data_IF_932659041494
#
_entry.id   IF_932659041494
#
_cell.length_a   1.000
_cell.length_b   1.000
_cell.length_c   1.000
_cell.angle_alpha   90.00
_cell.angle_beta   90.00
_cell.angle_gamma   90.00
#
_symmetry.space_group_name_H-M   'P 1'
#
loop_
_entity.id
_entity.type
_entity.pdbx_description
1 polymer ?
#
# COMPACT_ATOMS: atom_id res chain seq x y z
N UNK A 1 27.75 41.68 -13.08
CA UNK A 1 28.70 40.68 -14.08
C UNK A 1 28.00 39.66 -14.57
N UNK A 2 29.07 39.21 -15.64
CA UNK A 2 28.88 37.81 -16.02
C UNK A 2 29.42 36.62 -15.28
N UNK A 3 29.53 35.41 -14.63
CA UNK A 3 28.97 34.36 -15.83
C UNK A 3 29.10 32.95 -14.87
N UNK A 4 28.49 31.80 -15.24
CA UNK A 4 28.04 31.36 -16.16
C UNK A 4 26.74 30.57 -15.92
N UNK A 5 26.25 30.17 -17.24
CA UNK A 5 25.24 28.95 -17.54
C UNK A 5 26.17 27.28 -17.26
N UNK A 6 25.42 26.28 -16.89
CA UNK A 6 25.89 24.55 -16.95
C UNK A 6 24.39 24.10 -18.32
N UNK A 7 24.74 23.47 -18.85
CA UNK A 7 23.84 22.91 -20.46
C UNK A 7 23.41 21.95 -19.45
N UNK A 8 22.30 21.60 -20.05
CA UNK A 8 21.44 20.21 -20.22
C UNK A 8 22.06 18.95 -20.95
N UNK A 9 22.78 17.84 -20.91
CA UNK A 9 22.99 16.70 -21.75
C UNK A 9 21.70 15.72 -22.35
N UNK A 10 20.72 15.74 -23.00
CA UNK A 10 20.31 14.76 -23.46
C UNK A 10 21.05 13.33 -23.29
N UNK A 11 20.85 12.32 -23.29
CA UNK A 11 21.05 11.21 -23.33
C UNK A 11 19.61 10.39 -24.51
N UNK A 12 19.46 10.06 -25.59
CA UNK A 12 18.92 9.33 -26.63
C UNK A 12 19.36 7.98 -26.49
N UNK A 13 18.34 6.92 -26.09
CA UNK A 13 18.74 5.75 -26.28
C UNK A 13 18.10 5.03 -27.60
N UNK A 14 18.80 4.98 -28.66
CA UNK A 14 17.74 4.49 -30.00
C UNK A 14 18.35 2.87 -30.21
N UNK A 15 17.39 1.98 -30.13
CA UNK A 15 17.45 0.37 -30.12
C UNK A 15 17.84 0.31 -31.51
N UNK A 16 19.29 0.17 -32.01
CA UNK A 16 19.80 -0.56 -33.48
C UNK A 16 20.08 -1.80 -33.20
N UNK A 17 19.17 -2.51 -34.61
CA UNK A 17 19.11 -4.25 -33.97
C UNK A 17 20.03 -4.76 -35.59
N UNK A 18 20.47 -6.12 -35.57
CA UNK A 18 20.89 -7.03 -36.54
C UNK A 18 22.27 -7.45 -36.61
N UNK A 19 22.75 -8.26 -36.23
CA UNK A 19 23.86 -9.65 -37.13
C UNK A 19 25.26 -9.31 -36.65
N UNK A 20 26.12 -10.38 -37.27
CA UNK A 20 25.82 -11.69 -37.85
C UNK A 20 27.45 -12.12 -37.65
N UNK A 21 27.57 -13.47 -37.58
CA UNK A 21 28.87 -14.72 -37.37
C UNK A 21 29.92 -14.12 -36.76
N UNK A 22 31.05 -14.96 -36.86
CA UNK A 22 31.13 -16.43 -37.16
C UNK A 22 31.63 -17.13 -37.15
N UNK A 23 31.94 -18.42 -36.50
CA UNK A 23 32.95 -19.51 -36.47
C UNK A 23 34.10 -19.72 -35.13
N UNK A 24 34.27 -20.90 -34.42
CA UNK A 24 34.07 -22.34 -34.80
C UNK A 24 34.69 -22.94 -33.03
N UNK A 25 34.16 -24.19 -32.94
CA UNK A 25 35.06 -25.53 -33.69
C UNK A 25 34.94 -26.43 -33.25
N UNK A 26 34.52 -27.73 -33.54
CA UNK A 26 34.16 -29.08 -33.97
C UNK A 26 34.13 -30.24 -32.57
N UNK A 27 33.59 -31.16 -32.68
CA UNK A 27 33.19 -32.35 -32.60
C UNK A 27 32.11 -33.02 -31.03
N UNK A 28 31.71 -34.19 -30.88
CA UNK A 28 31.61 -35.39 -31.75
C UNK A 28 30.60 -36.16 -31.69
N UNK A 29 30.49 -36.65 -32.47
CA UNK A 29 29.42 -38.11 -32.92
C UNK A 29 27.71 -38.10 -32.30
N UNK A 30 27.18 -38.61 -33.71
CA UNK A 30 25.65 -38.81 -33.51
C UNK A 30 25.67 -40.98 -33.56
N UNK A 31 25.09 -41.34 -33.72
CA UNK A 31 23.91 -41.07 -34.74
C UNK A 31 22.53 -41.77 -33.64
N UNK A 32 21.27 -41.97 -34.15
CA UNK A 32 20.66 -42.29 -35.73
C UNK A 32 18.95 -41.65 -36.05
N UNK A 33 18.87 -41.59 -36.74
CA UNK A 33 17.01 -41.01 -37.16
C UNK A 33 16.15 -42.21 -37.28
N UNK A 34 14.87 -41.69 -37.60
CA UNK A 34 13.99 -42.22 -38.04
C UNK A 34 12.61 -41.20 -38.47
N UNK A 35 11.53 -40.46 -39.19
CA UNK A 35 11.06 -39.64 -39.53
C UNK A 35 9.52 -40.18 -39.70
N UNK A 36 8.48 -39.59 -39.25
CA UNK A 36 7.44 -38.82 -40.18
C UNK A 36 7.17 -39.64 -41.43
N UNK A 37 5.77 -40.04 -41.74
CA UNK A 37 4.13 -39.35 -41.65
C UNK A 37 3.08 -39.38 -41.91
N UNK A 38 2.30 -38.41 -41.75
CA UNK A 38 0.91 -38.23 -41.80
C UNK A 38 -0.08 -39.17 -42.84
N UNK A 39 -1.23 -39.68 -42.35
CA UNK A 39 -2.24 -39.73 -43.45
C UNK A 39 -3.66 -40.47 -42.08
N UNK A 40 -4.52 -39.77 -43.27
CA UNK A 40 -6.04 -40.05 -42.78
C UNK A 40 -6.77 -41.28 -43.24
N UNK A 41 -7.96 -41.75 -42.69
CA UNK A 41 -8.93 -41.48 -43.23
C UNK A 41 -10.26 -42.01 -42.19
N UNK A 42 -11.92 -41.54 -42.62
CA UNK A 42 -12.56 -41.60 -41.44
C UNK A 42 -13.09 -43.07 -41.68
N UNK A 43 -13.84 -43.64 -41.07
CA UNK A 43 -15.34 -44.09 -41.16
C UNK A 43 -16.88 -43.03 -40.98
N UNK A 44 -18.06 -43.23 -41.35
CA UNK A 44 -19.25 -42.50 -41.08
C UNK A 44 -19.94 -43.03 -40.50
N UNK A 45 -20.83 -42.75 -39.57
CA UNK A 45 -22.13 -43.36 -38.97
C UNK A 45 -22.98 -42.42 -38.87
N UNK A 46 -24.40 -42.65 -39.17
CA UNK A 46 -25.41 -41.63 -39.91
C UNK A 46 -26.35 -42.00 -38.31
N UNK A 47 -27.26 -41.11 -38.05
CA UNK A 47 -28.87 -41.50 -37.36
C UNK A 47 -28.70 -40.06 -36.17
N UNK A 48 -29.55 -39.26 -36.83
CA UNK A 48 -29.93 -37.95 -35.44
C UNK A 48 -31.18 -38.54 -34.91
N UNK A 49 -31.86 -38.25 -34.14
CA UNK A 49 -33.21 -37.56 -33.93
C UNK A 49 -32.82 -36.92 -32.92
N UNK A 50 -33.27 -35.40 -33.06
CA UNK A 50 -33.39 -34.51 -32.28
C UNK A 50 -34.05 -34.20 -30.81
N UNK A 51 -33.77 -33.99 -29.68
CA UNK A 51 -34.67 -33.76 -28.13
C UNK A 51 -34.33 -32.29 -28.08
N UNK A 52 -35.39 -31.28 -27.15
CA UNK A 52 -35.05 -30.37 -26.84
C UNK A 52 -34.03 -29.96 -25.84
N UNK A 53 -33.09 -29.66 -26.25
CA UNK A 53 -32.14 -29.09 -24.89
C UNK A 53 -32.54 -28.00 -24.83
N UNK A 54 -32.73 -27.36 -23.37
CA UNK A 54 -32.72 -26.38 -22.46
C UNK A 54 -31.53 -25.50 -22.81
N UNK A 55 -31.06 -24.52 -22.91
CA UNK A 55 -30.26 -23.08 -23.07
C UNK A 55 -29.39 -23.66 -21.70
N UNK A 56 -28.05 -24.09 -21.87
CA UNK A 56 -26.83 -24.23 -20.35
C UNK A 56 -26.87 -23.48 -20.20
N UNK A 57 -27.26 -23.04 -18.73
CA UNK A 57 -26.99 -22.21 -17.89
C UNK A 57 -25.62 -21.84 -17.77
N UNK A 58 -25.02 -20.57 -18.69
CA UNK A 58 -23.31 -20.20 -18.58
C UNK A 58 -23.15 -19.98 -17.33
N UNK A 59 -21.88 -21.11 -16.81
CA UNK A 59 -21.59 -20.74 -15.10
C UNK A 59 -21.30 -19.09 -15.18
N UNK A 60 -22.14 -18.25 -13.82
CA UNK A 60 -21.76 -17.08 -13.93
C UNK A 60 -19.80 -17.21 -13.26
N UNK A 61 -19.41 -16.45 -13.82
CA UNK A 61 -17.78 -16.06 -13.44
C UNK A 61 -18.15 -15.01 -12.28
N UNK A 62 -18.52 -15.41 -11.05
CA UNK A 62 -18.99 -14.54 -9.76
C UNK A 62 -17.77 -13.80 -9.38
N UNK A 63 -18.01 -12.42 -9.27
CA UNK A 63 -16.96 -11.97 -8.48
C UNK A 63 -17.96 -12.18 -6.45
N UNK A 64 -16.24 -12.46 -6.26
CA UNK A 64 -17.37 -12.32 -4.61
C UNK A 64 -17.95 -11.04 -4.43
N UNK A 65 -19.31 -11.40 -3.93
CA UNK A 65 -20.19 -10.74 -4.07
C UNK A 65 -19.71 -10.30 -2.31
N UNK A 66 -20.91 -9.64 -1.44
CA UNK A 66 -20.93 -9.25 -0.41
C UNK A 66 -20.50 -10.78 0.57
N UNK A 67 -19.88 -11.41 1.13
CA UNK A 67 -19.34 -12.21 2.19
C UNK A 67 -19.73 -12.09 3.49
N UNK A 68 -20.41 -12.59 4.20
CA UNK A 68 -21.52 -12.01 5.68
C UNK A 68 -22.22 -11.27 4.81
N UNK A 69 -23.51 -11.35 5.59
CA UNK A 69 -24.54 -10.19 5.49
C UNK A 69 -24.02 -8.83 6.64
N UNK A 70 -23.58 -7.79 5.95
CA UNK A 70 -24.12 -6.42 6.11
C UNK A 70 -24.94 -6.49 6.50
N UNK A 71 -25.05 -6.13 7.71
CA UNK A 71 -26.56 -5.87 8.77
C UNK A 71 -27.72 -4.93 7.86
N UNK A 72 -28.65 -5.20 8.54
CA UNK A 72 -29.91 -4.95 7.41
C UNK A 72 -30.21 -3.06 7.32
N UNK A 73 -28.92 -2.71 8.17
CA UNK A 73 -28.86 -1.16 8.60
C UNK A 73 -27.80 -0.65 7.95
N UNK A 74 -26.83 -1.31 6.98
CA UNK A 74 -25.50 -0.33 6.98
C UNK A 74 -25.93 -0.40 5.12
N UNK A 75 -25.77 0.62 5.00
CA UNK A 75 -26.04 1.25 3.06
C UNK A 75 -24.59 0.45 2.45
N UNK A 76 -24.51 -0.53 1.64
CA UNK A 76 -23.49 -0.91 1.39
C UNK A 76 -22.58 -0.40 0.54
N UNK A 77 -22.93 0.94 -0.22
CA UNK A 77 -22.51 2.21 -1.02
C UNK A 77 -21.37 2.73 -0.17
N UNK A 78 -21.84 2.77 1.32
CA UNK A 78 -21.58 3.71 2.54
C UNK A 78 -20.25 2.97 3.07
N UNK A 79 -20.66 1.39 2.82
CA UNK A 79 -19.32 0.08 3.63
C UNK A 79 -18.34 0.09 2.66
N UNK A 80 -18.69 -0.13 1.27
CA UNK A 80 -17.43 0.09 0.31
C UNK A 80 -16.79 1.70 -0.14
N UNK A 81 -17.68 2.86 0.37
CA UNK A 81 -16.84 3.87 0.38
C UNK A 81 -16.00 4.11 1.42
N UNK A 82 -16.15 3.11 2.67
CA UNK A 82 -15.01 2.73 3.97
C UNK A 82 -14.11 2.23 3.14
N UNK A 83 -14.20 0.94 2.71
CA UNK A 83 -13.17 -0.17 2.22
C UNK A 83 -12.30 0.79 0.87
N UNK A 84 -12.85 1.19 0.21
CA UNK A 84 -11.81 2.25 -0.71
C UNK A 84 -11.31 3.76 -0.08
N UNK A 85 -11.77 3.81 1.01
CA UNK A 85 -11.01 4.72 1.73
C UNK A 85 -11.19 5.95 0.84
N UNK A 86 -12.49 5.84 0.64
CA UNK A 86 -12.60 7.40 -0.32
C UNK A 86 -12.78 8.65 0.96
N UNK A 87 -13.02 8.38 2.32
CA UNK A 87 -12.97 9.74 2.95
C UNK A 87 -11.95 10.47 3.63
N UNK A 88 -10.39 9.24 3.70
CA UNK A 88 -9.17 10.32 4.12
C UNK A 88 -8.44 11.03 2.69
N UNK A 89 -8.91 10.02 1.63
CA UNK A 89 -8.19 11.22 0.15
C UNK A 89 -9.20 12.65 0.16
N UNK A 90 -10.37 12.58 0.20
CA UNK A 90 -11.26 13.28 -0.31
C UNK A 90 -11.56 14.05 0.61
N UNK A 91 -11.01 14.26 2.21
CA UNK A 91 -11.23 15.25 3.10
C UNK A 91 -9.85 15.66 3.44
N UNK A 92 -9.81 17.30 3.13
CA UNK A 92 -8.97 17.97 3.77
C UNK A 92 -8.89 18.21 5.37
N UNK A 93 -7.85 18.79 6.41
CA UNK A 93 -8.18 19.09 7.22
C UNK A 93 -8.93 20.28 7.60
N UNK A 94 -9.67 20.66 8.63
CA UNK A 94 -10.80 21.53 8.77
C UNK A 94 -12.26 21.27 7.59
N UNK A 95 -11.89 20.18 7.17
CA UNK A 95 -13.10 20.02 5.66
C UNK A 95 -14.37 19.32 5.80
N UNK A 96 -15.41 19.47 5.58
CA UNK A 96 -16.47 18.62 5.11
C UNK A 96 -15.95 17.54 4.10
N UNK A 97 -16.84 16.24 4.73
CA UNK A 97 -16.38 14.51 4.23
C UNK A 97 -16.65 14.61 2.79
N UNK A 98 -15.78 14.39 2.24
CA UNK A 98 -15.79 14.37 0.68
C UNK A 98 -15.46 15.64 -0.18
N UNK A 99 -15.23 16.90 -0.20
CA UNK A 99 -14.83 17.66 -0.32
C UNK A 99 -13.48 18.26 -0.95
N UNK A 100 -12.93 17.35 -0.70
CA UNK A 100 -11.36 17.60 -1.69
C UNK A 100 -10.65 18.14 -0.55
N UNK A 101 -9.57 18.51 -1.21
CA UNK A 101 -8.38 19.79 -0.88
C UNK A 101 -7.50 19.44 -0.08
N UNK A 102 -6.91 17.55 -0.04
CA UNK A 102 -6.00 17.23 0.75
C UNK A 102 -4.94 17.51 -0.39
N UNK A 103 -3.95 18.24 0.35
CA UNK A 103 -2.84 18.09 -0.41
C UNK A 103 -2.01 16.48 -0.29
N UNK A 104 -1.12 16.09 -1.53
CA UNK A 104 -0.36 14.84 -1.62
C UNK A 104 0.86 15.17 -2.24
N UNK A 105 1.97 15.52 -1.60
CA UNK A 105 3.12 15.57 -1.64
C UNK A 105 4.04 14.48 -2.66
N UNK A 106 4.18 14.63 -3.30
CA UNK A 106 5.14 13.67 -4.44
C UNK A 106 6.52 13.75 -4.74
N UNK A 107 7.50 13.26 -5.44
CA UNK A 107 8.59 13.74 -6.15
C UNK A 107 8.54 14.36 -7.42
N UNK A 108 7.22 14.19 -8.24
CA UNK A 108 6.57 15.23 -9.04
C UNK A 108 6.36 16.52 -8.61
N UNK A 109 5.77 16.65 -7.37
CA UNK A 109 5.21 18.12 -6.61
C UNK A 109 3.67 17.68 -6.14
N UNK A 110 2.89 19.07 -6.02
CA UNK A 110 1.79 18.49 -4.83
C UNK A 110 0.32 18.16 -5.69
N UNK A 111 0.00 17.16 -5.68
CA UNK A 111 -1.74 16.98 -6.05
C UNK A 111 -2.92 17.13 -4.86
N UNK A 112 -3.60 17.55 -5.51
CA UNK A 112 -4.81 17.87 -4.45
C UNK A 112 -5.80 16.99 -5.44
N UNK A 113 -6.37 16.10 -4.15
CA UNK A 113 -7.83 15.68 -3.94
C UNK A 113 -9.09 16.57 -4.58
N UNK A 114 -9.84 15.72 -5.51
CA UNK A 114 -10.84 16.90 -6.04
C UNK A 114 -12.29 16.26 -5.06
N UNK A 115 -13.09 17.60 -4.88
CA UNK A 115 -14.42 17.20 -4.24
C UNK A 115 -15.49 15.89 -5.01
N UNK A 116 -16.16 15.16 -4.08
CA UNK A 116 -16.72 13.79 -4.49
C UNK A 116 -17.77 14.17 -3.94
N UNK A 117 -18.52 15.08 -3.73
CA UNK A 117 -19.82 15.23 -3.21
C UNK A 117 -21.08 15.19 -4.51
N UNK A 118 -21.87 15.57 -4.43
CA UNK A 118 -23.52 15.58 -5.39
C UNK A 118 -22.96 16.76 -6.32
N UNK A 119 -21.83 17.91 -5.58
CA UNK A 119 -22.52 19.19 -6.33
C UNK A 119 -21.87 19.14 -7.95
N UNK A 120 -22.83 20.20 -8.51
CA UNK A 120 -22.91 19.85 -9.86
C UNK A 120 -21.09 20.72 -10.67
N UNK A 121 -21.06 21.92 -9.74
CA UNK A 121 -20.05 22.95 -10.16
C UNK A 121 -18.58 22.56 -9.78
N UNK A 122 -18.53 21.84 -8.89
CA UNK A 122 -17.32 21.29 -8.25
C UNK A 122 -17.10 19.82 -8.13
N UNK A 123 -18.05 18.95 -7.59
CA UNK A 123 -18.63 17.91 -7.44
C UNK A 123 -18.58 16.77 -8.61
N UNK A 124 -19.38 15.58 -8.08
CA UNK A 124 -19.55 14.43 -9.23
C UNK A 124 -20.80 14.76 -9.90
N UNK A 125 -21.76 15.53 -9.19
CA UNK A 125 -23.28 15.33 -9.60
C UNK A 125 -23.53 15.50 -10.87
N UNK A 126 -22.86 15.90 -12.07
CA UNK A 126 -22.69 15.96 -13.13
C UNK A 126 -22.71 14.42 -13.75
N UNK A 127 -21.82 13.45 -12.91
CA UNK A 127 -21.25 12.28 -13.85
C UNK A 127 -21.95 11.27 -14.04
N UNK A 128 -22.11 10.78 -15.31
CA UNK A 128 -22.94 9.71 -15.52
C UNK A 128 -22.62 8.58 -15.17
N UNK A 129 -23.47 7.33 -14.93
CA UNK A 129 -22.75 6.17 -14.39
C UNK A 129 -21.24 5.98 -14.97
N UNK A 130 -21.28 6.02 -16.59
CA UNK A 130 -20.55 5.46 -17.18
C UNK A 130 -19.06 5.97 -17.31
N UNK A 131 -19.32 7.73 -16.75
CA UNK A 131 -18.26 8.54 -16.63
C UNK A 131 -17.82 8.38 -15.13
N UNK A 132 -18.32 7.71 -13.72
CA UNK A 132 -18.05 7.71 -12.65
C UNK A 132 -16.99 6.14 -12.99
N UNK A 133 -17.83 5.03 -13.40
CA UNK A 133 -17.03 3.64 -13.89
C UNK A 133 -15.93 3.93 -14.96
N UNK A 134 -15.84 5.11 -15.92
CA UNK A 134 -14.62 5.75 -16.36
C UNK A 134 -13.40 6.16 -15.76
N UNK A 135 -14.20 6.86 -14.63
CA UNK A 135 -12.93 7.36 -13.95
C UNK A 135 -12.29 6.82 -12.94
N UNK A 136 -12.78 5.74 -12.11
CA UNK A 136 -12.78 4.79 -11.66
C UNK A 136 -11.48 3.94 -12.16
N UNK A 137 -12.11 3.27 -12.98
CA UNK A 137 -11.87 1.80 -13.53
C UNK A 137 -10.53 1.89 -14.70
N UNK A 138 -10.13 3.15 -15.41
CA UNK A 138 -9.65 3.76 -16.34
C UNK A 138 -8.56 4.56 -16.16
N UNK A 139 -9.06 5.59 -15.36
CA UNK A 139 -7.91 6.93 -15.01
C UNK A 139 -8.33 8.19 -15.69
N UNK A 140 -9.62 7.78 -16.41
CA UNK A 140 -10.55 8.95 -17.48
C UNK A 140 -11.30 9.89 -17.32
N UNK A 141 -10.91 10.99 -17.21
CA UNK A 141 -12.33 11.87 -16.94
C UNK A 141 -13.58 11.98 -17.45
N UNK A 142 -14.67 12.53 -17.24
CA UNK A 142 -15.95 12.58 -17.66
C UNK A 142 -15.24 13.59 -19.38
N UNK A 143 -14.66 14.61 -19.25
CA UNK A 143 -14.08 15.44 -20.31
C UNK A 143 -13.24 14.78 -21.43
N UNK A 144 -12.51 13.06 -21.27
CA UNK A 144 -11.87 12.87 -21.51
C UNK A 144 -10.43 12.29 -21.57
N UNK A 145 -10.08 13.62 -20.37
CA UNK A 145 -8.40 13.90 -20.07
C UNK A 145 -8.22 12.93 -18.63
N UNK A 146 -7.19 12.29 -19.28
CA UNK A 146 -6.02 11.34 -17.99
C UNK A 146 -5.88 11.87 -16.76
N UNK A 147 -6.17 10.98 -15.59
CA UNK A 147 -6.12 11.52 -14.27
C UNK A 147 -4.41 10.64 -14.13
N UNK A 148 -3.79 11.58 -12.94
CA UNK A 148 -2.99 10.83 -12.92
C UNK A 148 -2.61 9.74 -11.73
N UNK A 149 -1.82 8.79 -11.74
CA UNK A 149 -1.97 7.34 -10.72
C UNK A 149 -1.85 7.53 -9.63
N UNK A 150 -1.72 8.76 -8.56
CA UNK A 150 -1.91 8.72 -7.30
C UNK A 150 -3.89 8.95 -7.09
N UNK A 151 -4.77 8.92 -8.23
CA UNK A 151 -6.08 8.29 -8.19
C UNK A 151 -6.00 6.70 -8.35
N UNK A 152 -6.17 5.66 -7.50
CA UNK A 152 -5.54 4.33 -7.26
C UNK A 152 -6.50 3.66 -8.47
N UNK A 153 -6.85 4.20 -9.80
CA UNK A 153 -7.82 3.40 -10.84
C UNK A 153 -6.84 1.94 -11.64
N UNK A 154 -5.36 1.78 -11.35
CA UNK A 154 -4.53 0.47 -11.09
C UNK A 154 -5.23 -0.12 -10.80
N UNK A 155 -5.65 -0.04 -9.26
CA UNK A 155 -6.33 -1.12 -8.35
C UNK A 155 -8.13 -0.45 -8.26
N UNK A 156 -8.35 -0.02 -8.86
CA UNK A 156 -10.11 0.59 -8.87
C UNK A 156 -10.79 -0.01 -10.07
N UNK A 157 -9.85 -0.77 -11.17
CA UNK A 157 -10.03 -1.69 -12.33
C UNK A 157 -10.65 -2.79 -11.97
N UNK A 158 -10.20 -3.41 -10.94
CA UNK A 158 -10.46 -4.71 -10.49
C UNK A 158 -11.90 -5.37 -9.57
N UNK A 159 -11.92 -3.53 -9.18
CA UNK A 159 -13.86 -3.85 -8.44
C UNK A 159 -14.91 -3.55 -9.74
N UNK A 160 -16.10 -4.73 -9.17
CA UNK A 160 -17.14 -4.71 -9.89
C UNK A 160 -17.90 -3.40 -10.38
N UNK A 161 -18.70 -3.18 -11.39
CA UNK A 161 -19.19 -2.16 -12.13
C UNK A 161 -20.77 -1.73 -10.55
N UNK A 162 -20.99 -2.84 -9.99
CA UNK A 162 -22.08 -3.21 -9.01
C UNK A 162 -21.49 -1.78 -7.97
N UNK A 163 -20.63 -2.64 -7.31
CA UNK A 163 -19.73 -1.97 -5.92
C UNK A 163 -19.48 -0.47 -6.57
N UNK A 164 -18.55 0.10 -7.38
CA UNK A 164 -18.98 1.23 -7.82
C UNK A 164 -20.07 2.15 -7.95
N UNK A 165 -21.03 1.48 -8.73
CA UNK A 165 -22.14 2.28 -8.67
C UNK A 165 -22.64 2.14 -7.43
N UNK A 166 -22.99 1.21 -6.18
CA UNK A 166 -22.99 0.98 -5.18
C UNK A 166 -22.38 2.43 -4.25
N UNK A 167 -21.23 2.92 -4.33
CA UNK A 167 -20.33 3.53 -3.95
C UNK A 167 -20.45 5.16 -4.09
N UNK A 168 -21.27 5.50 -5.64
CA UNK A 168 -21.68 6.58 -6.17
C UNK A 168 -23.53 6.82 -5.70
N UNK A 169 -23.70 5.49 -5.81
CA UNK A 169 -24.92 5.80 -5.23
C UNK A 169 -24.93 6.59 -3.58
N UNK A 170 -24.89 5.91 -2.96
CA UNK A 170 -23.77 6.87 -1.45
C UNK A 170 -23.41 8.03 -1.95
N UNK A 171 -22.46 7.72 -2.28
CA UNK A 171 -21.53 9.78 -2.56
C UNK A 171 -22.84 10.45 -2.78
N UNK A 172 -23.82 10.18 -3.98
CA UNK A 172 -25.05 11.16 -4.27
C UNK A 172 -25.74 11.26 -3.15
N UNK A 173 -25.55 10.65 -2.09
CA UNK A 173 -26.47 11.30 -0.48
C UNK A 173 -25.84 12.49 0.13
N UNK A 174 -24.25 12.32 0.46
CA UNK A 174 -23.94 13.15 0.96
C UNK A 174 -24.08 14.56 1.03
N UNK A 175 -23.49 15.60 1.96
CA UNK A 175 -23.95 16.74 1.87
C UNK A 175 -23.03 18.02 0.68
N UNK A 176 -24.11 18.54 -0.09
CA UNK A 176 -23.23 18.71 -1.47
C UNK A 176 -22.47 20.34 -0.92
N UNK A 177 -20.94 19.84 -1.12
CA UNK A 177 -20.24 21.33 -0.74
C UNK A 177 -20.06 21.81 -2.03
N UNK A 178 -19.89 23.52 -2.02
CA UNK A 178 -19.67 24.20 -2.61
C UNK A 178 -17.99 25.07 -2.95
N UNK A 179 -17.14 23.64 -2.27
CA UNK A 179 -15.84 24.08 -1.80
C UNK A 179 -15.45 23.36 -3.32
N UNK A 180 -14.38 24.18 -3.98
CA UNK A 180 -13.32 24.33 -5.12
C UNK A 180 -12.37 23.87 -4.50
N UNK A 181 -11.41 22.85 -4.60
CA UNK A 181 -9.96 22.38 -4.61
C UNK A 181 -9.02 23.20 -5.25
N UNK A 182 -7.98 23.05 -4.49
CA UNK A 182 -6.82 24.24 -4.98
C UNK A 182 -6.59 23.57 -6.67
N UNK A 183 -5.81 23.48 -7.61
CA UNK A 183 -5.09 23.01 -8.63
C UNK A 183 -3.80 22.08 -8.61
N UNK A 184 -3.72 21.00 -9.10
CA UNK A 184 -2.36 20.03 -9.05
C UNK A 184 -1.31 20.90 -9.38
N UNK A 185 -0.20 21.10 -8.70
CA UNK A 185 1.16 22.01 -9.18
C UNK A 185 2.36 21.02 -8.96
N UNK A 186 1.87 20.24 -10.21
CA UNK A 186 3.57 19.53 -10.81
C UNK A 186 4.29 20.03 -11.35
N UNK A 187 5.48 20.01 -11.40
CA UNK A 187 6.59 19.94 -12.11
C UNK A 187 6.70 20.15 -13.76
N UNK A 188 7.46 20.47 -14.20
CA UNK A 188 7.45 20.42 -15.86
C UNK A 188 8.29 19.22 -15.68
N UNK A 189 8.71 17.93 -16.77
CA UNK A 189 7.08 17.83 -17.50
C UNK A 189 6.17 17.53 -17.20
N UNK A 190 5.95 16.69 -15.90
CA UNK A 190 4.86 16.32 -15.23
C UNK A 190 3.54 16.90 -15.36
N UNK A 191 3.71 17.80 -15.23
CA UNK A 191 2.07 18.65 -15.39
C UNK A 191 1.62 19.14 -17.12
N UNK A 192 2.02 18.16 -18.33
CA UNK A 192 1.41 17.97 -19.33
C UNK A 192 0.58 16.70 -19.37
N UNK A 193 -0.57 17.48 -18.74
CA UNK A 193 -1.94 16.18 -18.63
C UNK A 193 -1.42 15.05 -19.54
N UNK A 194 -1.76 15.56 -20.93
CA UNK A 194 -1.53 14.46 -22.20
C UNK A 194 -0.82 13.33 -22.22
N UNK A 195 0.66 13.39 -21.19
CA UNK A 195 1.50 12.17 -21.00
C UNK A 195 1.42 11.14 -20.47
N UNK A 196 -0.26 11.52 -19.44
CA UNK A 196 -0.42 10.60 -18.90
C UNK A 196 -1.46 8.97 -19.63
N UNK A 197 -1.18 9.64 -20.99
CA UNK A 197 -1.73 8.08 -22.00
C UNK A 197 -0.58 7.68 -22.79
N UNK A 198 0.37 8.38 -22.60
CA UNK A 198 1.67 7.44 -23.08
C UNK A 198 2.31 6.55 -21.57
N UNK A 199 1.98 7.19 -20.51
CA UNK A 199 2.11 6.47 -19.25
C UNK A 199 1.22 5.36 -18.70
N UNK A 200 -0.11 5.28 -19.39
CA UNK A 200 -1.21 4.39 -19.18
C UNK A 200 -0.70 3.07 -19.89
N UNK A 201 -0.53 3.47 -21.53
CA UNK A 201 -0.33 1.92 -22.69
C UNK A 201 1.13 1.59 -22.22
N UNK A 202 2.12 2.20 -20.93
CA UNK A 202 3.18 0.82 -20.60
C UNK A 202 2.60 0.99 -19.08
N UNK A 203 2.12 1.14 -18.39
CA UNK A 203 2.13 0.83 -16.88
C UNK A 203 0.70 0.44 -16.51
N UNK A 204 -0.43 1.17 -17.10
CA UNK A 204 -1.54 0.60 -17.03
C UNK A 204 -2.59 -0.97 -17.77
N UNK A 205 -2.89 -1.73 -17.19
CA UNK A 205 -3.51 -3.00 -17.61
C UNK A 205 -4.89 -2.93 -16.79
N UNK A 206 -5.78 -2.76 -17.51
CA UNK A 206 -7.21 -2.42 -17.30
C UNK A 206 -7.63 -3.89 -17.31
N UNK A 207 -8.46 -4.13 -16.02
CA UNK A 207 -9.04 -6.10 -16.00
C UNK A 207 -9.78 -6.06 -14.32
N UNK A 208 -11.24 -6.74 -14.31
CA UNK A 208 -11.53 -7.28 -13.11
C UNK A 208 -11.05 -8.19 -12.48
N UNK A 209 -11.00 -8.09 -11.58
CA UNK A 209 -10.64 -8.99 -10.30
C UNK A 209 -11.17 -10.52 -11.01
N UNK A 210 -10.79 -11.70 -10.92
CA UNK A 210 -11.52 -13.22 -11.39
C UNK A 210 -11.10 -14.05 -10.26
N UNK A 211 -12.04 -14.15 -9.43
CA UNK A 211 -11.54 -15.45 -8.51
C UNK A 211 -10.46 -16.34 -9.09
N UNK A 212 -9.98 -17.43 -8.38
CA UNK A 212 -9.20 -18.64 -8.60
C UNK A 212 -10.05 -19.45 -8.24
N UNK A 213 -10.49 -20.53 -9.07
CA UNK A 213 -10.89 -21.73 -8.68
C UNK A 213 -10.66 -22.78 -7.90
N UNK A 214 -8.81 -22.62 -7.57
CA UNK A 214 -8.59 -22.97 -6.35
C UNK A 214 -8.28 -23.10 -5.40
N UNK A 215 -8.77 -21.74 -4.59
CA UNK A 215 -8.50 -21.09 -3.42
C UNK A 215 -10.43 -20.91 -3.19
N UNK A 216 -10.02 -20.62 -1.60
CA UNK A 216 -11.31 -19.89 -0.69
C UNK A 216 -12.04 -19.12 -1.63
N UNK A 217 -13.50 -19.34 -0.97
CA UNK A 217 -14.12 -18.26 -1.29
C UNK A 217 -13.71 -16.44 -0.46
N UNK A 218 -13.17 -16.97 0.82
CA UNK A 218 -12.54 -16.00 2.16
C UNK A 218 -11.21 -15.92 1.16
N UNK A 219 -10.56 -16.64 0.86
CA UNK A 219 -9.60 -16.00 0.16
C UNK A 219 -9.48 -14.99 -1.48
N UNK A 220 -10.78 -15.29 -1.87
CA UNK A 220 -11.10 -14.91 -2.96
C UNK A 220 -11.35 -14.01 -2.51
N UNK A 221 -12.43 -13.12 -1.54
CA UNK A 221 -12.80 -12.30 -0.62
C UNK A 221 -11.77 -11.32 -0.92
N UNK A 222 -10.64 -11.77 0.10
CA UNK A 222 -9.47 -10.94 0.50
C UNK A 222 -8.63 -10.51 -0.52
N UNK A 223 -8.47 -11.16 -1.63
CA UNK A 223 -7.57 -10.51 -3.17
C UNK A 223 -8.61 -9.86 -3.06
N UNK A 224 -9.85 -9.56 -3.32
CA UNK A 224 -10.94 -8.45 -4.00
C UNK A 224 -10.57 -6.95 -3.34
N UNK A 225 -10.56 -7.46 -2.14
CA UNK A 225 -10.15 -6.14 -0.91
C UNK A 225 -8.96 -5.48 -1.00
N UNK A 226 -7.78 -6.52 -0.80
CA UNK A 226 -6.82 -6.06 -0.58
C UNK A 226 -6.41 -5.43 -1.99
N UNK A 227 -6.35 -6.32 -3.48
CA UNK A 227 -5.94 -5.45 -4.89
C UNK A 227 -6.93 -4.53 -5.39
N UNK A 228 -7.97 -4.43 -4.55
CA UNK A 228 -9.29 -3.88 -5.49
C UNK A 228 -9.40 -2.24 -4.45
N UNK A 229 -10.24 -2.79 -3.55
CA UNK A 229 -10.49 -1.36 -3.37
C UNK A 229 -10.01 -0.93 -1.90
N UNK A 230 -9.21 -1.56 -1.08
CA UNK A 230 -7.82 -1.27 -0.25
C UNK A 230 -6.54 -0.97 -0.60
N UNK A 231 -6.60 -1.59 -2.18
CA UNK A 231 -5.39 -0.79 -3.01
C UNK A 231 -3.65 -1.17 -2.25
N UNK A 232 -3.83 -2.02 -1.30
CA UNK A 232 -3.13 -2.25 -0.41
C UNK A 232 -1.01 -1.84 -1.58
N UNK A 233 -1.43 -2.59 -2.21
CA UNK A 233 -0.57 -2.60 -3.53
C UNK A 233 0.40 -1.14 -4.17
N UNK A 234 -0.31 0.02 -3.70
CA UNK A 234 -0.10 0.98 -4.24
C UNK A 234 0.85 2.36 -3.10
N UNK A 235 1.00 1.48 -1.98
CA UNK A 235 2.12 1.66 -0.83
C UNK A 235 2.94 0.66 -0.57
N UNK A 236 2.55 -0.36 -0.57
CA UNK A 236 3.23 -1.62 0.05
C UNK A 236 4.01 -1.78 -1.12
N UNK A 237 4.13 -1.23 -2.48
CA UNK A 237 4.99 -2.06 -3.45
C UNK A 237 5.53 -1.11 -4.04
N UNK A 238 6.57 -1.13 -3.99
CA UNK A 238 8.32 -0.19 -4.73
C UNK A 238 7.58 0.45 -6.38
N UNK A 239 8.04 1.69 -6.16
CA UNK A 239 7.68 2.27 -7.44
C UNK A 239 8.38 3.01 -8.22
N UNK A 240 8.83 2.79 -9.50
CA UNK A 240 10.07 3.00 -10.97
C UNK A 240 9.93 4.39 -10.87
N UNK A 241 10.98 4.84 -12.05
CA UNK A 241 11.24 6.52 -11.55
C UNK A 241 10.26 6.98 -12.23
N UNK A 242 8.97 6.36 -13.13
CA UNK A 242 7.82 7.08 -13.52
C UNK A 242 6.51 6.92 -12.60
N UNK A 243 6.82 7.09 -11.72
CA UNK A 243 5.76 6.71 -10.38
C UNK A 243 4.82 5.49 -10.36
N UNK A 244 5.08 4.45 -11.54
CA UNK A 244 4.63 3.05 -11.70
C UNK A 244 4.87 2.16 -10.64
N UNK A 245 4.11 1.34 -10.01
CA UNK A 245 4.35 0.42 -9.20
C UNK A 245 5.50 -0.95 -10.14
N UNK A 246 6.20 -1.48 -9.52
CA UNK A 246 6.87 -2.57 -10.31
C UNK A 246 6.20 -3.86 -9.34
N UNK A 247 5.25 -4.82 -10.48
CA UNK A 247 4.72 -5.64 -10.46
C UNK A 247 5.46 -7.45 -10.00
N UNK A 248 7.16 -7.21 -10.04
CA UNK A 248 7.61 -8.06 -9.91
C UNK A 248 7.79 -8.08 -8.50
N UNK A 249 7.99 -6.68 -8.16
CA UNK A 249 7.97 -6.42 -6.46
C UNK A 249 6.96 -5.80 -5.69
N UNK A 250 5.72 -6.64 -6.27
CA UNK A 250 4.52 -6.55 -5.82
C UNK A 250 4.49 -6.87 -4.39
N UNK A 251 4.11 -6.20 -3.54
CA UNK A 251 3.93 -6.10 -1.83
C UNK A 251 4.95 -6.08 -0.96
N UNK A 252 6.41 -5.97 -1.18
CA UNK A 252 7.91 -6.38 -0.84
C UNK A 252 7.98 -4.88 0.11
N UNK A 253 7.24 -3.67 0.23
CA UNK A 253 7.25 -2.58 0.90
C UNK A 253 7.80 -1.48 0.01
N UNK A 254 7.84 -0.53 0.41
CA UNK A 254 8.58 0.83 -0.48
C UNK A 254 7.76 1.67 0.95
N UNK A 255 9.06 3.08 0.58
CA UNK A 255 8.95 4.13 1.58
C UNK A 255 7.75 5.30 1.05
N UNK A 256 7.29 5.44 0.98
CA UNK A 256 5.57 6.56 1.17
C UNK A 256 5.70 7.75 1.97
N UNK A 257 5.85 8.93 1.31
CA UNK A 257 5.86 10.21 2.56
C UNK A 257 7.24 10.30 3.42
N UNK A 258 8.08 9.55 3.32
CA UNK A 258 9.18 9.42 4.29
C UNK A 258 8.61 8.54 5.31
N UNK A 259 7.42 7.44 5.55
CA UNK A 259 6.84 6.48 6.26
C UNK A 259 7.56 5.37 5.68
N UNK A 260 7.63 4.23 5.86
CA UNK A 260 7.69 2.82 5.67
C UNK A 260 6.76 1.90 5.30
N UNK A 261 5.76 1.42 4.17
CA UNK A 261 4.97 0.77 4.30
C UNK A 261 6.17 -0.84 4.37
N UNK A 262 5.65 -1.55 5.21
CA UNK A 262 6.32 -3.05 5.06
C UNK A 262 6.06 -3.89 3.98
N UNK A 263 6.96 -4.96 4.40
CA UNK A 263 6.58 -6.06 3.04
C UNK A 263 5.49 -6.83 3.45
N UNK A 264 4.51 -7.09 2.55
CA UNK A 264 3.17 -8.11 3.04
C UNK A 264 3.19 -9.34 2.66
N UNK A 265 4.09 -9.57 2.28
CA UNK A 265 4.53 -11.60 1.70
C UNK A 265 5.08 -12.05 3.23
N UNK A 266 4.72 -13.70 2.62
CA UNK A 266 5.14 -14.62 3.62
C UNK A 266 6.65 -14.94 3.90
N UNK A 267 7.72 -13.65 3.91
CA UNK A 267 8.68 -13.83 4.38
C UNK A 267 9.01 -13.59 5.97
N UNK A 268 9.91 -14.42 6.61
CA UNK A 268 10.08 -14.53 7.58
C UNK A 268 11.07 -13.71 8.36
N UNK A 269 11.43 -12.75 8.31
CA UNK A 269 13.12 -11.69 8.36
C UNK A 269 12.09 -10.27 8.40
N UNK A 270 11.48 -10.00 7.20
CA UNK A 270 10.83 -8.35 6.94
C UNK A 270 9.63 -8.17 6.65
N UNK A 271 8.56 -9.63 7.05
CA UNK A 271 7.35 -9.52 6.09
C UNK A 271 6.41 -10.03 7.14
N UNK A 272 5.11 -11.06 6.92
CA UNK A 272 4.33 -11.49 7.32
C UNK A 272 4.18 -12.76 7.64
N UNK A 273 5.47 -13.69 7.24
CA UNK A 273 5.24 -14.82 7.53
C UNK A 273 5.41 -15.80 8.88
N UNK A 274 5.20 -15.00 9.80
CA UNK A 274 5.01 -15.53 11.17
C UNK A 274 3.78 -14.69 11.79
N UNK A 275 3.41 -14.15 10.87
CA UNK A 275 1.98 -13.87 11.58
C UNK A 275 0.93 -14.72 11.37
N UNK A 276 -0.12 -14.87 12.31
CA UNK A 276 -1.65 -15.59 12.55
C UNK A 276 -2.62 -14.85 11.83
N UNK A 277 -3.66 -15.48 11.07
CA UNK A 277 -4.58 -14.56 10.41
C UNK A 277 -5.55 -13.73 11.48
N UNK A 278 -5.41 -13.96 12.88
CA UNK A 278 -6.66 -13.68 14.04
C UNK A 278 -5.55 -12.27 14.38
N UNK A 279 -4.41 -12.57 14.39
CA UNK A 279 -3.47 -10.94 14.75
C UNK A 279 -3.57 -10.34 13.42
N UNK A 280 -3.26 -10.51 12.67
CA UNK A 280 -3.46 -9.93 11.18
C UNK A 280 -4.45 -8.90 11.07
N UNK A 281 -5.71 -9.77 11.31
CA UNK A 281 -7.21 -9.20 10.92
C UNK A 281 -7.21 -8.16 12.44
N UNK A 282 -6.67 -8.72 13.33
CA UNK A 282 -6.98 -7.48 14.89
C UNK A 282 -6.13 -6.58 14.41
N UNK A 283 -4.91 -6.56 14.29
CA UNK A 283 -4.08 -5.13 13.91
C UNK A 283 -4.76 -4.58 12.49
N UNK A 284 -5.37 -5.22 11.06
CA UNK A 284 -6.31 -4.08 10.54
C UNK A 284 -7.24 -3.88 10.71
N UNK A 285 -8.35 -4.34 11.81
CA UNK A 285 -9.49 -3.70 12.47
C UNK A 285 -9.28 -2.33 13.20
N UNK A 286 -8.30 -2.71 14.48
CA UNK A 286 -7.60 -1.62 15.26
C UNK A 286 -6.56 -0.98 15.48
N UNK A 287 -5.52 -1.09 14.64
CA UNK A 287 -4.03 -0.35 14.31
C UNK A 287 -3.35 -1.11 15.47
N UNK A 288 -3.62 -2.53 15.96
CA UNK A 288 -2.90 -2.91 17.21
C UNK A 288 -2.73 -4.18 17.40
N UNK A 289 -1.29 -5.21 17.26
CA UNK A 289 -0.91 -6.14 16.97
C UNK A 289 -0.14 -6.34 18.97
N UNK A 290 -0.96 -6.95 19.52
CA UNK A 290 -0.34 -7.35 21.10
C UNK A 290 0.44 -8.42 20.99
N UNK A 291 1.04 -9.41 20.39
CA UNK A 291 2.03 -10.48 20.12
C UNK A 291 3.10 -9.62 19.62
N UNK A 292 4.33 -10.46 19.91
CA UNK A 292 5.56 -10.52 19.05
C UNK A 292 5.96 -11.45 18.86
N UNK A 293 6.19 -11.97 17.16
CA UNK A 293 6.36 -13.18 16.27
C UNK A 293 7.25 -14.13 16.65
N UNK A 294 7.07 -14.30 17.93
CA UNK A 294 7.42 -15.68 18.83
C UNK A 294 7.03 -15.91 19.95
N UNK A 295 6.09 -17.08 20.29
CA UNK A 295 5.14 -16.94 21.08
C UNK A 295 6.39 -17.05 22.72
N UNK A 296 7.29 -17.75 22.28
CA UNK A 296 8.29 -17.73 23.35
C UNK A 296 9.50 -16.66 23.40
N UNK A 297 9.59 -15.30 22.55
CA UNK A 297 10.47 -14.35 22.62
C UNK A 297 10.43 -13.46 23.54
N UNK A 298 8.73 -12.74 23.78
CA UNK A 298 9.04 -11.25 24.61
C UNK A 298 7.74 -11.41 25.52
N UNK A 299 7.98 -11.11 26.80
CA UNK A 299 6.92 -10.99 28.26
C UNK A 299 6.94 -9.08 28.18
N UNK A 300 6.07 -9.02 26.92
CA UNK A 300 5.38 -7.59 27.15
C UNK A 300 4.26 -7.48 27.82
N UNK A 301 3.08 -8.34 28.74
CA UNK A 301 2.35 -8.35 29.60
C UNK A 301 1.70 -8.36 28.26
N UNK A 302 0.23 -7.17 29.19
CA UNK A 302 -1.32 -6.93 28.04
C UNK A 302 -0.35 -5.87 27.00
N UNK A 303 0.53 -5.49 26.97
CA UNK A 303 0.84 -3.99 26.17
C UNK A 303 0.86 -4.49 24.65
N UNK A 304 0.72 -3.52 23.46
CA UNK A 304 0.93 -3.83 22.06
C UNK A 304 2.60 -3.91 21.78
N UNK A 305 2.64 -4.41 21.00
CA UNK A 305 3.71 -5.02 20.24
C UNK A 305 4.15 -4.22 19.32
N UNK A 306 3.69 -3.97 18.59
CA UNK A 306 3.21 -3.07 17.69
C UNK A 306 2.10 -2.26 17.31
N UNK A 307 1.92 -0.83 17.06
CA UNK A 307 0.85 -0.41 16.27
C UNK A 307 1.02 0.37 15.00
N UNK A 308 -0.46 0.54 13.99
CA UNK A 308 -0.05 1.72 12.85
C UNK A 308 0.70 2.79 12.93
N UNK A 309 1.30 3.06 11.98
CA UNK A 309 2.07 5.15 12.40
C UNK A 309 1.80 5.40 11.35
N UNK A 310 1.76 6.58 11.28
CA UNK A 310 1.53 7.51 9.95
C UNK A 310 0.01 7.10 8.81
N UNK A 311 0.45 7.07 7.64
CA UNK A 311 -0.52 6.66 6.96
C UNK A 311 -1.37 5.50 6.91
N UNK A 312 -0.40 4.23 7.81
CA UNK A 312 -1.01 2.98 8.02
C UNK A 312 -2.44 3.22 8.66
N UNK A 313 -2.03 4.33 9.76
CA UNK A 313 -3.14 4.00 10.92
C UNK A 313 -4.14 5.38 10.24
N UNK A 314 -3.75 6.53 9.75
CA UNK A 314 -4.95 7.00 8.63
C UNK A 314 -5.55 5.70 8.37
N UNK A 315 -5.20 5.03 7.35
CA UNK A 315 -6.33 4.31 6.80
C UNK A 315 -6.40 3.20 7.66
N UNK A 316 -5.92 2.88 9.15
CA UNK A 316 -6.84 2.00 9.87
C UNK A 316 -8.07 2.64 10.29
N UNK A 317 -8.02 4.54 10.59
CA UNK A 317 -8.95 4.55 11.14
C UNK A 317 -10.43 5.06 10.34
N UNK A 318 -10.41 5.43 8.87
CA UNK A 318 -10.66 6.13 8.08
C UNK A 318 -11.12 4.76 7.25
N UNK A 319 -10.67 3.92 7.45
CA UNK A 319 -11.21 3.02 6.22
C UNK A 319 -11.25 1.34 6.96
N UNK A 320 -10.19 0.93 7.35
CA UNK A 320 -10.67 -0.46 7.87
C UNK A 320 -11.01 -1.24 8.84
N UNK A 321 -11.18 -0.09 9.98
CA UNK A 321 -11.69 -0.06 11.36
C UNK A 321 -13.71 0.08 11.12
N UNK A 322 -13.77 0.00 10.03
CA UNK A 322 -15.34 0.10 9.51
C UNK A 322 -15.75 -0.84 8.89
N UNK A 323 -14.72 -1.64 8.31
CA UNK A 323 -14.98 -3.39 7.91
C UNK A 323 -15.84 -4.25 8.78
N UNK A 324 -16.38 -5.34 8.15
CA UNK A 324 -16.93 -6.47 9.31
C UNK A 324 -15.52 -7.74 9.23
N UNK A 325 -15.99 -7.98 10.48
CA UNK A 325 -14.80 -9.17 11.10
C UNK A 325 -14.76 -9.97 9.60
N UNK A 326 -15.31 -10.62 9.04
CA UNK A 326 -15.34 -11.41 7.89
C UNK A 326 -14.62 -11.21 6.84
N UNK A 327 -14.38 -9.71 6.20
CA UNK A 327 -14.07 -9.23 5.49
C UNK A 327 -12.49 -8.85 6.02
N UNK A 328 -12.32 -8.49 7.18
CA UNK A 328 -10.88 -8.64 7.63
C UNK A 328 -9.96 -9.71 8.45
N UNK A 329 -10.89 -10.61 8.71
CA UNK A 329 -10.05 -12.05 8.16
C UNK A 329 -10.24 -12.44 6.38
N UNK A 330 -10.61 -12.34 5.94
CA UNK A 330 -11.11 -12.79 4.33
C UNK A 330 -9.24 -11.77 4.00
N UNK A 331 -8.85 -10.68 4.15
CA UNK A 331 -7.73 -9.67 4.21
C UNK A 331 -6.43 -10.59 4.68
N UNK A 332 -6.38 -10.82 5.69
CA UNK A 332 -5.37 -11.37 6.94
C UNK A 332 -5.15 -12.92 5.38
N UNK A 333 -6.25 -13.37 5.81
CA UNK A 333 -5.88 -15.24 4.43
C UNK A 333 -5.35 -14.91 3.29
N UNK A 334 -5.56 -13.91 2.77
CA UNK A 334 -4.76 -13.55 1.22
C UNK A 334 -3.55 -13.12 1.76
N UNK A 335 -3.38 -11.86 2.64
CA UNK A 335 -1.85 -11.31 2.59
C UNK A 335 -0.73 -12.36 3.14
N UNK A 336 -1.16 -13.22 4.28
CA UNK A 336 -0.41 -14.69 4.73
C UNK A 336 0.12 -15.80 3.90
N UNK A 337 -1.15 -15.76 2.73
CA UNK A 337 -0.50 -16.58 1.87
C UNK A 337 0.30 -15.75 0.70
N UNK A 338 0.65 -14.42 0.85
CA UNK A 338 1.36 -14.74 -0.69
C UNK A 338 2.70 -14.96 -0.57
N UNK A 339 3.14 -15.17 -1.52
CA UNK A 339 4.40 -16.02 -1.59
C UNK A 339 5.66 -15.05 -1.00
N UNK A 340 6.73 -15.86 -0.39
CA UNK A 340 7.80 -14.42 0.10
C UNK A 340 8.74 -14.35 -0.68
N UNK A 341 8.81 -12.91 -0.51
CA UNK A 341 9.67 -12.37 -1.71
C UNK A 341 10.53 -11.09 -0.62
N UNK A 342 11.98 -11.17 -1.06
CA UNK A 342 12.89 -10.11 -0.35
C UNK A 342 12.31 -8.66 -0.11
N UNK A 343 12.01 -8.32 0.32
CA UNK A 343 12.18 -6.60 0.63
C UNK A 343 13.03 -6.01 -0.03
N UNK A 344 13.05 -4.66 -0.72
CA UNK A 344 14.45 -4.29 -1.64
C UNK A 344 15.31 -3.25 -0.68
N UNK A 345 15.53 -4.18 -0.32
CA UNK A 345 16.84 -3.23 1.02
C UNK A 345 18.21 -3.16 0.79
N UNK A 346 18.61 -1.77 1.35
CA UNK A 346 19.78 -1.11 0.91
C UNK A 346 20.88 -1.61 1.87
N UNK A 347 21.06 -2.85 1.47
CA UNK A 347 21.87 -4.09 1.96
C UNK A 347 23.26 -3.65 2.12
N UNK A 348 24.29 -3.99 3.35
CA UNK A 348 24.47 -5.41 4.02
C UNK A 348 24.43 -5.48 5.35
N UNK A 349 24.11 -6.89 5.99
CA UNK A 349 24.32 -7.65 6.64
C UNK A 349 25.19 -7.39 8.04
N UNK A 350 25.18 -7.44 9.12
CA UNK A 350 25.08 -7.39 10.42
C UNK A 350 25.65 -5.98 10.83
N UNK A 351 24.07 -4.90 11.93
CA UNK A 351 24.64 -3.61 11.53
C UNK A 351 26.13 -3.39 12.67
N UNK A 352 26.70 -2.71 12.75
CA UNK A 352 27.46 -1.66 13.73
C UNK A 352 27.12 -1.90 14.63
N UNK A 353 27.61 -2.23 15.56
CA UNK A 353 27.73 -2.15 17.04
C UNK A 353 27.94 -0.70 17.39
N UNK A 354 27.06 0.49 18.16
CA UNK A 354 27.64 1.22 18.59
C UNK A 354 28.48 1.24 19.67
N UNK A 355 29.26 2.62 19.26
CA UNK A 355 30.47 3.09 20.76
C UNK A 355 29.92 2.96 21.80
N UNK A 356 30.59 2.99 22.48
CA UNK A 356 29.93 2.65 24.48
C UNK A 356 29.72 3.94 24.60
N UNK A 357 30.33 5.62 24.10
CA UNK A 357 29.70 6.60 24.27
C UNK A 357 28.57 6.97 23.27
N UNK A 358 28.39 6.41 22.22
CA UNK A 358 26.92 6.43 21.39
C UNK A 358 26.02 6.16 22.30
N UNK A 359 26.35 4.68 23.10
CA UNK A 359 25.42 4.09 23.66
C UNK A 359 24.26 4.30 24.71
N UNK A 360 26.20 4.84 25.75
CA UNK A 360 25.77 5.94 26.96
C UNK A 360 24.99 7.47 26.49
N UNK A 361 24.90 7.90 25.81
CA UNK A 361 24.43 9.16 25.18
C UNK A 361 23.27 8.98 24.91
N UNK A 362 22.52 8.12 23.85
CA UNK A 362 21.77 7.75 23.79
C UNK A 362 20.56 7.13 24.56
N UNK A 363 20.99 6.07 25.43
CA UNK A 363 20.37 5.64 26.83
C UNK A 363 19.94 7.48 27.48
N UNK A 364 20.91 8.14 28.37
CA UNK A 364 20.66 9.16 29.06
C UNK A 364 19.79 10.24 28.01
N UNK A 365 19.59 10.37 26.93
CA UNK A 365 18.23 10.57 26.15
C UNK A 365 17.00 9.76 26.29
N UNK A 366 17.42 8.89 26.13
CA UNK A 366 15.92 7.53 26.63
C UNK A 366 15.00 8.06 27.33
N UNK A 367 16.58 8.02 28.66
CA UNK A 367 16.14 8.10 30.17
C UNK A 367 15.42 9.61 30.23
N UNK A 368 16.00 10.58 29.80
CA UNK A 368 15.14 11.55 29.67
C UNK A 368 14.25 11.81 29.44
N UNK A 369 13.67 11.26 28.05
CA UNK A 369 12.56 11.63 27.11
C UNK A 369 11.53 10.26 27.08
N UNK A 370 11.92 9.40 27.43
CA UNK A 370 11.21 7.95 27.18
C UNK A 370 10.97 7.14 27.97
N UNK A 371 11.51 7.04 29.10
CA UNK A 371 11.83 6.10 30.29
C UNK A 371 10.47 6.01 30.80
N UNK A 372 9.60 6.87 31.33
CA UNK A 372 8.32 7.48 31.80
C UNK A 372 7.22 6.51 31.40
N UNK A 373 7.04 6.21 30.08
CA UNK A 373 6.05 5.98 29.40
C UNK A 373 6.43 4.56 29.02
N UNK A 374 7.46 4.41 28.14
CA UNK A 374 8.22 3.09 27.57
C UNK A 374 8.52 2.07 28.07
N UNK A 375 9.32 2.49 29.74
CA UNK A 375 9.91 1.95 30.56
C UNK A 375 11.70 1.41 30.44
N UNK A 376 12.16 1.81 31.63
CA UNK A 376 13.86 0.97 31.69
C UNK A 376 14.03 0.09 30.86
N UNK A 377 13.20 -0.98 30.18
CA UNK A 377 14.07 -2.07 29.58
C UNK A 377 13.20 -2.06 28.08
N UNK A 378 12.29 -1.23 27.92
CA UNK A 378 11.53 -0.45 26.31
C UNK A 378 10.34 -1.74 26.33
N UNK A 379 9.97 -2.09 27.73
CA UNK A 379 9.11 -3.05 27.47
C UNK A 379 7.37 -2.44 26.98
N UNK A 380 7.43 -1.13 27.14
CA UNK A 380 6.19 -0.43 27.55
C UNK A 380 5.26 -0.52 28.59
N UNK A 381 3.81 -0.31 28.64
CA UNK A 381 2.73 0.22 29.54
C UNK A 381 1.48 -0.30 28.96
N UNK A 382 1.31 -1.49 29.20
CA UNK A 382 -0.58 -1.74 28.49
C UNK A 382 -1.38 -0.72 29.42
N UNK A 383 -2.32 -0.80 28.43
CA UNK A 383 -2.13 -0.62 27.28
C UNK A 383 -1.93 0.38 25.99
N UNK A 384 -1.34 1.50 26.62
CA UNK A 384 -1.23 2.94 26.18
C UNK A 384 0.32 3.24 25.47
N UNK A 385 1.15 2.32 26.07
CA UNK A 385 2.50 2.42 25.26
C UNK A 385 3.10 1.27 24.85
N UNK A 386 3.23 1.18 23.33
CA UNK A 386 3.75 0.12 23.06
C UNK A 386 5.39 -0.19 23.53
N UNK A 387 5.72 -1.71 23.56
CA UNK A 387 6.89 -2.00 23.61
C UNK A 387 7.74 -1.42 22.15
N UNK A 388 9.10 -1.06 22.61
CA UNK A 388 9.75 -0.59 21.55
C UNK A 388 11.14 -1.89 21.77
N UNK A 389 11.16 -3.15 23.10
CA UNK A 389 12.01 -4.11 22.86
C UNK A 389 11.16 -5.38 21.61
N UNK A 390 11.60 -5.42 20.43
CA UNK A 390 11.05 -6.32 19.93
C UNK A 390 10.13 -5.93 19.11
N UNK A 391 10.13 -4.90 18.55
CA UNK A 391 8.93 -3.81 18.04
C UNK A 391 9.31 -4.08 16.57
N UNK A 392 8.71 -4.43 15.34
CA UNK A 392 8.86 -4.62 14.33
C UNK A 392 9.02 -3.12 13.89
N UNK A 393 8.30 -2.33 13.86
CA UNK A 393 9.09 -1.14 13.54
C UNK A 393 9.48 -0.40 13.92
N UNK A 394 10.49 -0.51 15.12
CA UNK A 394 11.76 -0.32 15.73
C UNK A 394 12.71 -1.47 14.83
N UNK A 395 12.70 -2.42 14.68
CA UNK A 395 13.98 -3.47 14.20
C UNK A 395 13.57 -3.74 12.55
N UNK A 396 12.70 -2.91 12.03
CA UNK A 396 12.97 -2.90 10.35
C UNK A 396 13.86 -2.23 9.89
N UNK A 397 14.38 -2.49 8.68
CA UNK A 397 15.96 -2.54 8.07
C UNK A 397 15.76 -0.96 7.91
N UNK A 398 14.77 -0.64 7.74
CA UNK A 398 14.63 1.11 6.84
C UNK A 398 14.18 1.77 8.01
N UNK A 399 14.59 2.84 8.95
CA UNK A 399 14.83 3.10 10.30
C UNK A 399 13.53 4.44 10.42
N UNK A 400 12.96 4.57 8.70
CA UNK A 400 11.96 5.31 8.57
C UNK A 400 11.01 5.90 9.99
N UNK A 401 10.28 4.78 10.11
CA UNK A 401 8.94 5.19 11.40
C UNK A 401 9.18 5.95 12.07
N UNK A 402 10.37 4.65 13.30
CA UNK A 402 10.86 5.15 14.58
C UNK A 402 11.47 6.75 14.64
N UNK A 403 11.83 7.11 13.42
CA UNK A 403 12.46 8.26 13.26
C UNK A 403 11.02 9.43 12.94
N UNK A 404 10.55 9.08 11.87
CA UNK A 404 9.08 10.21 11.82
C UNK A 404 8.30 10.08 13.08
N UNK A 405 7.98 8.70 13.74
CA UNK A 405 7.63 9.22 15.19
C UNK A 405 8.20 10.11 16.07
N UNK A 406 9.52 9.90 16.50
CA UNK A 406 10.46 10.53 17.26
C UNK A 406 10.39 11.97 16.43
N UNK A 407 10.01 12.68 15.53
CA UNK A 407 9.85 14.26 14.77
C UNK A 407 9.11 14.39 14.90
N UNK A 408 7.81 13.92 15.01
CA UNK A 408 6.08 14.42 14.89
C UNK A 408 5.32 14.01 16.28
N UNK A 409 5.45 12.73 17.09
CA UNK A 409 4.87 12.23 18.05
C UNK A 409 4.04 11.53 17.45
N UNK A 410 2.56 11.20 18.65
CA UNK A 410 1.04 10.69 17.59
C UNK A 410 0.47 11.71 18.51
N UNK A 411 -0.40 12.10 18.06
CA UNK A 411 -1.33 13.53 18.65
C UNK A 411 -2.32 12.96 19.61
N UNK A 412 -2.79 14.02 20.56
CA UNK A 412 -3.02 13.77 22.20
C UNK A 412 -4.90 13.26 21.89
N UNK A 413 -5.46 13.89 21.05
CA UNK A 413 -7.03 13.72 20.40
C UNK A 413 -7.56 12.06 19.87
N UNK A 414 -8.25 11.71 20.03
CA UNK A 414 -8.48 10.24 19.64
C UNK A 414 -9.34 10.59 17.87
N UNK A 415 -9.61 11.78 18.21
CA UNK A 415 -9.84 12.28 16.50
C UNK A 415 -8.78 12.99 15.46
N UNK A 416 -7.57 13.12 15.88
CA UNK A 416 -6.61 13.33 15.26
C UNK A 416 -5.88 12.35 15.15
N UNK A 417 -5.65 11.55 16.46
CA UNK A 417 -4.64 10.53 16.79
C UNK A 417 -4.97 9.00 16.54
N UNK A 418 -4.61 8.61 15.09
CA UNK A 418 -5.22 7.63 14.26
C UNK A 418 -4.73 6.46 14.82
N UNK A 419 -4.28 6.52 16.26
CA UNK A 419 -4.61 5.35 17.32
C UNK A 419 -5.37 5.54 18.96
N UNK A 420 -6.07 4.82 19.27
CA UNK A 420 -7.07 5.09 19.90
C UNK A 420 -6.30 5.34 21.71
N UNK A 421 -5.36 5.26 21.64
CA UNK A 421 -4.40 5.32 23.02
C UNK A 421 -2.71 5.76 23.26
N UNK A 422 -2.81 6.64 21.90
CA UNK A 422 -0.95 6.93 22.24
C UNK A 422 -1.45 8.07 22.17
N UNK A 423 -0.58 9.03 23.25
CA UNK A 423 0.13 10.55 23.49
C UNK A 423 1.48 10.41 23.68
N UNK A 424 1.97 10.62 22.55
CA UNK A 424 3.61 10.86 22.56
C UNK A 424 4.45 12.26 21.95
N UNK A 425 4.91 12.94 22.90
CA UNK A 425 5.28 14.34 22.32
C UNK A 425 6.11 14.04 20.94
N UNK A 426 6.28 15.32 20.36
CA UNK A 426 6.73 15.09 19.00
C UNK A 426 8.34 16.02 19.43
N UNK A 427 9.48 15.38 19.13
CA UNK A 427 10.66 15.80 19.72
C UNK A 427 11.36 16.39 18.46
N UNK A 428 10.78 16.42 17.46
CA UNK A 428 11.30 17.21 16.47
C UNK A 428 12.03 19.23 16.48
N UNK A 429 10.68 19.19 17.31
CA UNK A 429 11.09 21.35 17.43
C UNK A 429 11.91 21.34 18.92
N UNK A 430 12.61 20.18 19.65
CA UNK A 430 13.41 20.21 21.08
C UNK A 430 14.92 19.33 20.90
N UNK A 431 14.64 18.55 19.79
CA UNK A 431 16.06 18.03 19.83
C UNK A 431 16.57 18.19 18.40
N UNK A 432 18.26 17.54 18.33
CA UNK A 432 18.24 18.35 17.01
C UNK A 432 18.71 16.88 16.40
N UNK A 433 19.17 16.86 14.99
CA UNK A 433 19.25 15.73 14.09
C UNK A 433 20.23 14.75 14.38
N UNK A 434 21.21 15.32 15.52
CA UNK A 434 22.11 14.12 15.63
C UNK A 434 21.87 13.45 17.23
N UNK A 435 20.75 14.13 17.92
CA UNK A 435 20.13 13.81 18.87
C UNK A 435 19.04 12.82 19.23
N UNK A 436 18.47 13.02 18.02
CA UNK A 436 16.95 12.00 17.48
C UNK A 436 17.96 11.19 16.50
N UNK A 437 18.65 10.88 16.36
CA UNK A 437 20.12 9.72 15.68
C UNK A 437 20.52 9.18 16.59
N UNK A 438 20.90 9.31 17.93
CA UNK A 438 21.56 8.98 18.50
C UNK A 438 20.56 8.40 19.55
N UNK A 439 19.20 8.90 19.69
CA UNK A 439 17.86 8.29 20.33
C UNK A 439 17.83 7.13 19.50
N UNK A 440 17.27 7.06 18.36
CA UNK A 440 16.85 6.09 17.81
C UNK A 440 17.74 5.07 17.61
N UNK A 441 19.23 5.54 17.46
CA UNK A 441 20.43 4.26 17.57
C UNK A 441 20.30 3.56 18.56
N UNK A 442 19.94 4.00 19.61
CA UNK A 442 19.94 3.26 21.16
C UNK A 442 18.40 2.87 21.13
N UNK A 443 17.49 3.16 20.89
CA UNK A 443 16.52 2.13 20.79
C UNK A 443 16.50 0.95 20.02
N UNK A 444 17.25 1.02 18.62
CA UNK A 444 17.39 -0.22 17.37
C UNK A 444 18.48 -1.09 18.13
N UNK A 445 19.45 -0.36 19.05
CA UNK A 445 20.47 -1.43 19.45
C UNK A 445 19.85 -2.03 20.90
N UNK A 446 19.27 -1.25 21.48
CA UNK A 446 19.18 -2.12 23.03
C UNK A 446 17.98 -3.18 23.09
N UNK A 447 18.09 -3.96 24.39
CA UNK A 447 17.28 -5.01 24.83
C UNK A 447 17.22 -6.50 23.91
N UNK A 448 18.10 -6.39 22.92
CA UNK A 448 17.59 -7.35 21.93
C UNK A 448 17.25 -6.72 20.22
N UNK A 449 17.26 -5.33 20.39
CA UNK A 449 16.98 -5.27 18.98
C UNK A 449 17.79 -5.55 18.00
N UNK A 450 19.23 -5.56 17.97
CA UNK A 450 20.38 -5.76 16.97
C UNK A 450 19.99 -5.56 15.37
N UNK A 451 19.23 -4.20 15.31
CA UNK A 451 18.62 -3.01 14.20
C UNK A 451 20.49 -1.78 13.86
N UNK A 452 20.41 -1.63 12.64
CA UNK A 452 21.33 -0.48 12.31
C UNK A 452 21.28 0.53 12.55
N UNK A 453 22.02 1.35 12.98
CA UNK A 453 22.44 2.57 13.54
C UNK A 453 21.85 4.13 12.84
N UNK A 454 20.84 4.69 13.12
CA UNK A 454 20.44 5.87 12.46
C UNK A 454 21.74 7.01 12.32
N UNK A 455 21.52 7.79 11.29
CA UNK A 455 22.54 8.70 10.79
C UNK A 455 21.99 10.19 10.97
N UNK A 456 22.29 11.31 11.35
CA UNK A 456 21.88 12.38 11.65
C UNK A 456 21.73 12.99 10.32
N UNK A 457 21.89 12.60 8.97
CA UNK A 457 21.92 12.38 7.59
C UNK A 457 20.52 12.09 7.64
N UNK A 458 19.67 10.61 7.75
CA UNK A 458 18.68 10.31 7.87
C UNK A 458 17.69 11.50 8.32
N UNK A 459 17.85 11.44 9.72
CA UNK A 459 16.98 12.34 10.09
C UNK A 459 16.54 13.61 9.62
N UNK A 460 17.56 14.06 9.13
CA UNK A 460 17.40 15.73 8.56
C UNK A 460 16.94 15.27 7.43
N UNK A 461 16.59 14.52 6.15
CA UNK A 461 15.87 13.93 5.46
C UNK A 461 14.36 13.61 5.87
N UNK A 462 13.85 13.50 6.92
CA UNK A 462 12.77 13.03 7.21
C UNK A 462 12.37 14.77 8.12
N UNK A 463 12.44 15.46 7.92
CA UNK A 463 11.87 16.83 8.76
C UNK A 463 11.75 18.04 7.41
#
# INVERSE_FOLDING_TARGET
>A
MRMPSQSVMIALLAAGAVGLGFMSRDRDHGPERATVPLTTPLPAIEGAPATSALPARVPSSGTPGPSASLDDQVNPGQYLSAAGDCAACHTRPDGKPFEGGLAIDTPFGTIYTPNITPSEDYGIGAFSDRDFLRALQHGISPSGSPYYPAFPYTSYTKVADEDLLAIKAYLMTVEPSSYQPPKTHLRWPFSIRDLMFGWQEVYFKAGRFQSDPNRSDDWNRGAYLVEGLGHCGECHTPRNLAGATEPSKAMTGAVIDGWYAPNLTDALDAGLGRWSVDELAAFLGTGIAKTAHDSDAIDAGDAPVTEALGPMAEVVHDSLSKLTEADLYAMAIYLIDLPAKTAPTHQPQVPPLLSQADFESGRDLYTTHCSACHQDHGQGLAPYFPALRGNPAVTIEEPNDVVKTLLLGAPADPSDAFSPYVVMPAFGSTLTDEQIATLASYIRAAWGNDAAPVQSAEVKALR
#
